data_IF_650527647840
#
_entry.id   IF_650527647840
#
_cell.length_a   1.000
_cell.length_b   1.000
_cell.length_c   1.000
_cell.angle_alpha   90.00
_cell.angle_beta   90.00
_cell.angle_gamma   90.00
#
_symmetry.space_group_name_H-M   'P 1'
#
loop_
_entity.id
_entity.type
_entity.pdbx_description
1 polymer ?
#
# COMPACT_ATOMS: atom_id res chain seq x y z
N UNK A 1 32.76 8.22 -5.08
CA UNK A 1 31.92 7.67 -3.79
C UNK A 1 30.18 8.28 -4.17
N UNK A 2 29.72 9.25 -4.69
CA UNK A 2 28.52 9.39 -5.08
C UNK A 2 28.06 8.51 -5.56
N UNK A 3 28.24 8.39 -6.55
CA UNK A 3 28.01 7.26 -7.50
C UNK A 3 27.13 6.12 -7.31
N UNK A 4 28.72 5.46 -6.04
CA UNK A 4 27.96 3.97 -5.47
C UNK A 4 26.71 4.31 -4.20
N UNK A 5 27.00 5.52 -3.63
CA UNK A 5 25.80 6.18 -3.08
C UNK A 5 24.15 6.02 -3.42
N UNK A 6 24.08 6.79 -5.09
CA UNK A 6 22.59 6.52 -5.35
C UNK A 6 22.51 4.93 -6.01
N UNK A 7 23.72 4.04 -6.25
CA UNK A 7 23.21 2.44 -6.49
C UNK A 7 22.75 2.17 -5.20
N UNK A 8 22.87 2.01 -4.21
CA UNK A 8 22.70 2.06 -2.78
C UNK A 8 21.24 2.24 -2.68
N UNK A 9 20.97 3.38 -2.67
CA UNK A 9 20.23 4.71 -2.41
C UNK A 9 19.19 3.86 -3.49
N UNK A 10 19.09 3.73 -4.78
CA UNK A 10 18.47 3.30 -5.55
C UNK A 10 17.58 1.57 -5.36
N UNK A 11 18.80 0.60 -5.14
CA UNK A 11 18.56 -0.70 -4.20
C UNK A 11 17.75 -0.75 -2.79
N UNK A 12 17.67 0.25 -2.04
CA UNK A 12 16.92 0.47 -0.95
C UNK A 12 15.90 0.69 -1.25
N UNK A 13 15.64 2.04 -1.81
CA UNK A 13 13.91 2.55 -2.33
C UNK A 13 13.36 1.25 -2.80
N UNK A 14 13.72 0.90 -3.91
CA UNK A 14 13.45 -0.51 -4.61
C UNK A 14 12.94 -1.70 -3.83
N UNK A 15 13.58 -1.97 -2.49
CA UNK A 15 13.40 -3.33 -1.73
C UNK A 15 12.35 -2.44 -0.75
N UNK A 16 12.23 -1.42 -0.12
CA UNK A 16 11.12 -0.75 0.69
C UNK A 16 9.89 -0.59 -0.48
N UNK A 17 9.79 0.03 -1.53
CA UNK A 17 8.75 -0.19 -2.68
C UNK A 17 7.85 -1.17 -2.35
N UNK A 18 9.11 -2.37 -3.07
CA UNK A 18 8.38 -3.77 -3.42
C UNK A 18 8.24 -4.09 -2.25
N UNK A 19 8.34 -4.26 -0.75
CA UNK A 19 7.99 -4.47 0.59
C UNK A 19 6.12 -3.89 0.94
N UNK A 20 6.42 -2.47 1.06
CA UNK A 20 5.11 -2.06 1.14
C UNK A 20 4.11 -2.28 -0.48
N UNK A 21 4.32 -2.45 -1.48
CA UNK A 21 3.30 -3.21 -2.30
C UNK A 21 3.02 -4.27 -1.96
N UNK A 22 3.38 -4.72 -1.70
CA UNK A 22 2.81 -6.68 -1.27
C UNK A 22 2.20 -6.02 -0.17
N UNK A 23 2.12 -5.34 0.85
CA UNK A 23 1.68 -4.95 2.40
C UNK A 23 0.65 -4.71 1.57
N UNK A 24 0.56 -3.32 0.52
CA UNK A 24 -0.83 -2.75 0.17
C UNK A 24 -1.82 -3.74 -0.52
N UNK A 25 -1.19 -4.37 -1.41
CA UNK A 25 -2.00 -5.68 -2.91
C UNK A 25 -2.26 -7.09 -1.52
N UNK A 26 -1.83 -7.22 -0.57
CA UNK A 26 -1.93 -8.23 0.29
C UNK A 26 -2.93 -7.87 1.58
N UNK A 27 -2.86 -6.58 1.79
CA UNK A 27 -4.22 -6.59 2.76
C UNK A 27 -5.66 -5.90 1.65
N UNK A 28 -5.40 -5.61 0.27
CA UNK A 28 -6.64 -5.34 -0.19
C UNK A 28 -7.19 -6.51 -0.45
N UNK A 29 -6.31 -7.50 -0.59
CA UNK A 29 -6.82 -9.19 -1.24
C UNK A 29 -7.62 -9.55 0.34
N UNK A 30 -6.86 -9.40 1.24
CA UNK A 30 -7.83 -9.65 2.55
C UNK A 30 -9.18 -9.25 2.88
N UNK A 31 -9.40 -7.64 2.46
CA UNK A 31 -10.48 -6.74 2.44
C UNK A 31 -11.64 -7.01 1.51
N UNK A 32 -10.98 -8.00 0.17
CA UNK A 32 -11.66 -7.92 -0.84
C UNK A 32 -12.61 -9.57 -0.28
N UNK A 33 -11.86 -10.48 0.16
CA UNK A 33 -12.03 -11.40 0.54
C UNK A 33 -13.02 -11.74 2.09
N UNK A 34 -12.88 -10.85 3.12
CA UNK A 34 -13.55 -10.44 3.98
C UNK A 34 -15.24 -9.87 3.74
N UNK A 35 -15.00 -9.00 2.75
CA UNK A 35 -16.12 -8.28 2.28
C UNK A 35 -17.23 -9.67 1.68
N UNK A 36 -16.24 -10.24 0.95
CA UNK A 36 -17.28 -11.23 0.22
C UNK A 36 -17.83 -12.51 0.85
N UNK A 37 -17.09 -13.20 1.91
CA UNK A 37 -17.70 -13.61 3.05
C UNK A 37 -18.32 -13.43 3.89
N UNK A 38 -18.59 -11.91 4.41
CA UNK A 38 -19.53 -11.43 5.20
C UNK A 38 -21.01 -12.09 5.25
N UNK A 39 -21.38 -12.76 6.37
CA UNK A 39 -22.73 -13.40 6.61
C UNK A 39 -23.89 -12.21 6.60
N UNK A 40 -24.70 -12.05 5.60
CA UNK A 40 -25.70 -10.78 5.34
C UNK A 40 -27.15 -11.08 5.92
N UNK A 41 -27.11 -12.62 6.50
CA UNK A 41 -28.24 -13.19 6.89
C UNK A 41 -28.91 -12.30 8.31
N UNK A 42 -29.84 -11.53 8.33
CA UNK A 42 -30.84 -11.25 9.69
C UNK A 42 -29.60 -10.18 10.03
N UNK A 43 -29.11 -9.14 9.97
CA UNK A 43 -27.63 -8.85 10.34
C UNK A 43 -28.32 -8.16 11.16
N UNK A 44 -28.01 -7.40 13.02
CA UNK A 44 -27.71 -6.91 13.58
C UNK A 44 -28.52 -5.29 13.43
N UNK A 45 -29.12 -4.27 13.83
CA UNK A 45 -29.36 -3.53 13.80
C UNK A 45 -28.37 -2.65 13.39
N UNK A 46 -27.88 -1.62 12.21
CA UNK A 46 -27.04 -0.48 11.67
C UNK A 46 -25.82 -1.83 11.29
N UNK A 47 -25.59 -3.08 11.22
CA UNK A 47 -24.78 -3.97 10.58
C UNK A 47 -25.25 -4.15 9.11
N UNK A 48 -24.03 -4.20 8.23
CA UNK A 48 -23.97 -4.70 6.88
C UNK A 48 -23.68 -6.15 6.88
N UNK A 49 -22.92 -6.89 8.03
CA UNK A 49 -23.09 -8.50 8.15
C UNK A 49 -21.99 -8.65 9.33
N UNK A 50 -21.73 -9.80 9.75
CA UNK A 50 -20.70 -10.09 10.23
C UNK A 50 -19.82 -11.52 10.04
N UNK A 51 -19.01 -11.93 10.14
CA UNK A 51 -17.92 -12.37 9.54
C UNK A 51 -17.02 -13.17 11.25
N UNK A 52 -17.11 -14.89 11.18
CA UNK A 52 -16.49 -15.40 12.29
C UNK A 52 -15.10 -15.90 11.93
N UNK A 53 -14.12 -15.75 12.35
CA UNK A 53 -12.65 -15.96 11.64
C UNK A 53 -11.92 -17.30 12.65
N UNK A 54 -11.00 -18.16 12.52
CA UNK A 54 -10.01 -18.12 13.08
C UNK A 54 -8.63 -18.68 12.65
N UNK A 55 -7.48 -17.69 13.64
CA UNK A 55 -6.18 -17.36 13.31
C UNK A 55 -5.47 -17.72 15.07
N UNK A 56 -4.73 -18.32 14.54
CA UNK A 56 -3.05 -18.34 15.77
C UNK A 56 -4.08 -19.23 16.75
N UNK A 57 -5.00 -19.91 16.74
CA UNK A 57 -5.84 -20.81 18.31
C UNK A 57 -7.20 -19.56 18.71
N UNK A 58 -6.74 -18.50 18.12
CA UNK A 58 -7.90 -17.49 18.68
C UNK A 58 -9.08 -17.48 17.77
N UNK A 59 -10.76 -17.65 18.16
CA UNK A 59 -11.52 -17.35 17.25
C UNK A 59 -11.90 -15.31 17.59
N UNK A 60 -12.37 -14.52 16.20
CA UNK A 60 -12.39 -13.86 15.75
C UNK A 60 -13.93 -12.96 15.24
N UNK A 61 -14.75 -12.44 16.24
CA UNK A 61 -16.20 -11.85 15.50
C UNK A 61 -15.99 -10.59 15.17
N UNK A 62 -15.94 -10.04 13.69
CA UNK A 62 -15.58 -9.25 12.94
C UNK A 62 -17.41 -8.54 12.79
N UNK A 63 -17.38 -7.27 12.62
CA UNK A 63 -18.75 -6.86 12.34
C UNK A 63 -18.53 -5.26 11.62
N UNK A 64 -19.03 -5.42 10.54
CA UNK A 64 -18.48 -4.49 9.65
C UNK A 64 -20.69 -3.54 9.80
N UNK A 65 -20.34 -1.89 10.27
CA UNK A 65 -21.22 -1.38 10.55
C UNK A 65 -21.35 -0.83 8.56
N UNK A 66 -22.96 -0.30 8.60
CA UNK A 66 -23.31 0.09 7.07
C UNK A 66 -22.58 1.78 7.32
N UNK A 67 -22.33 2.28 7.80
CA UNK A 67 -21.65 3.82 8.33
C UNK A 67 -20.61 4.24 9.05
N UNK A 68 -21.15 3.82 10.62
CA UNK A 68 -20.36 4.21 11.66
C UNK A 68 -21.31 3.40 12.96
N UNK A 69 -20.19 3.07 14.05
CA UNK A 69 -20.86 2.28 15.11
C UNK A 69 -21.76 3.26 15.99
N UNK A 70 -22.38 3.47 16.99
CA UNK A 70 -22.82 4.03 17.74
C UNK A 70 -21.87 5.13 18.71
N UNK A 71 -21.00 4.46 18.69
CA UNK A 71 -19.65 5.17 19.57
C UNK A 71 -18.44 4.50 19.16
N UNK A 72 -17.70 5.80 18.51
CA UNK A 72 -16.33 5.12 17.53
C UNK A 72 -15.45 4.62 19.01
N UNK A 73 -14.84 3.86 18.74
CA UNK A 73 -13.53 3.19 19.47
C UNK A 73 -12.04 4.11 19.45
N UNK A 74 -11.69 4.25 20.85
CA UNK A 74 -10.93 4.89 21.02
C UNK A 74 -9.49 4.89 20.60
N UNK A 75 -9.49 3.27 20.17
CA UNK A 75 -8.53 2.55 19.70
C UNK A 75 -8.68 2.18 18.25
N UNK A 76 -8.53 2.92 17.35
CA UNK A 76 -9.12 2.80 15.70
C UNK A 76 -7.63 2.47 15.04
N UNK A 77 -8.07 1.05 14.83
CA UNK A 77 -6.83 0.80 13.76
C UNK A 77 -6.88 0.80 11.70
N UNK A 78 -6.59 1.69 11.36
CA UNK A 78 -6.92 2.15 9.99
C UNK A 78 -5.87 1.52 9.24
N UNK A 79 -6.05 0.92 8.61
CA UNK A 79 -5.48 0.20 7.47
C UNK A 79 -4.72 1.05 5.90
N UNK A 80 -3.78 2.53 6.34
CA UNK A 80 -3.85 3.28 5.33
C UNK A 80 -2.49 3.51 5.21
N UNK A 81 -1.71 2.99 6.11
CA UNK A 81 -0.40 3.52 5.91
C UNK A 81 0.37 2.46 5.11
N UNK A 82 -0.12 1.03 4.06
CA UNK A 82 0.27 0.23 3.24
C UNK A 82 0.27 0.85 1.75
N UNK A 83 -0.93 1.16 1.49
CA UNK A 83 -1.11 2.39 0.67
C UNK A 83 -0.62 3.70 0.13
N UNK A 84 -0.28 4.53 1.65
CA UNK A 84 0.05 5.78 1.27
C UNK A 84 1.97 5.49 1.26
N UNK A 85 2.15 4.60 1.70
CA UNK A 85 4.03 4.28 1.59
C UNK A 85 4.30 3.54 0.40
N UNK A 86 3.72 2.82 -0.36
CA UNK A 86 3.43 2.25 -1.50
C UNK A 86 3.31 3.47 -2.49
N UNK A 87 2.29 4.27 -2.77
CA UNK A 87 2.67 5.46 -3.14
C UNK A 87 3.89 6.34 -3.14
N UNK A 88 4.32 7.04 -1.67
CA UNK A 88 5.11 7.73 -1.67
C UNK A 88 6.39 7.08 -1.79
N UNK A 89 6.87 5.83 -1.69
CA UNK A 89 8.27 5.06 -2.22
C UNK A 89 8.04 4.83 -3.66
N UNK A 90 6.83 4.88 -4.69
CA UNK A 90 6.76 4.60 -5.73
C UNK A 90 7.13 6.38 -6.37
N UNK A 91 6.50 7.01 -5.88
CA UNK A 91 7.00 8.46 -6.19
C UNK A 91 8.29 8.76 -6.23
N UNK A 92 9.24 8.52 -5.28
CA UNK A 92 10.63 8.69 -4.46
C UNK A 92 11.16 8.05 -5.96
N UNK A 93 11.05 6.66 -6.29
CA UNK A 93 11.49 5.48 -6.78
C UNK A 93 11.29 6.00 -8.36
N UNK A 94 10.52 6.53 -8.90
CA UNK A 94 9.77 7.60 -9.92
C UNK A 94 11.47 8.98 -10.36
N UNK A 95 11.24 9.59 -8.80
CA UNK A 95 12.12 10.37 -9.41
C UNK A 95 13.53 10.03 -9.30
N UNK A 96 13.93 9.27 -8.29
CA UNK A 96 15.16 8.58 -9.10
C UNK A 96 15.57 7.58 -9.87
N UNK A 97 14.65 7.06 -10.95
CA UNK A 97 15.19 6.39 -12.11
C UNK A 97 15.11 6.86 -13.13
N UNK A 98 13.90 8.17 -13.15
CA UNK A 98 13.79 8.81 -14.40
C UNK A 98 13.93 9.92 -14.24
N UNK A 99 13.93 10.74 -13.41
CA UNK A 99 14.14 12.36 -13.17
C UNK A 99 16.06 12.74 -12.66
N UNK A 100 16.61 11.82 -11.65
CA UNK A 100 17.68 11.90 -11.47
C UNK A 100 19.02 11.43 -12.52
N UNK A 101 18.04 10.71 -13.72
CA UNK A 101 19.14 10.92 -14.91
C UNK A 101 18.58 10.41 -16.09
N UNK A 102 17.83 11.22 -16.61
CA UNK A 102 16.91 11.88 -17.89
C UNK A 102 17.47 10.96 -18.79
N UNK A 103 19.03 11.84 -18.93
CA UNK A 103 19.92 10.99 -20.45
C UNK A 103 19.47 9.51 -20.59
N UNK A 104 19.58 8.44 -19.91
CA UNK A 104 19.45 6.91 -19.44
C UNK A 104 17.83 6.49 -19.86
N UNK A 105 17.26 7.30 -19.13
CA UNK A 105 15.78 6.57 -19.61
C UNK A 105 14.66 7.31 -20.53
N UNK A 106 14.75 9.27 -20.43
CA UNK A 106 13.61 9.68 -20.59
C UNK A 106 14.16 10.01 -22.26
N UNK A 107 15.40 10.52 -22.50
CA UNK A 107 15.90 11.40 -23.34
C UNK A 107 16.42 10.34 -24.79
N UNK A 108 16.26 10.48 -25.69
CA UNK A 108 16.99 9.70 -26.83
C UNK A 108 18.50 10.20 -27.02
N UNK A 109 19.23 9.61 -27.85
CA UNK A 109 20.56 10.01 -27.69
C UNK A 109 20.95 11.14 -28.72
N UNK A 110 21.49 11.96 -28.66
CA UNK A 110 21.59 13.44 -28.87
C UNK A 110 20.70 14.64 -29.08
N UNK A 111 19.71 13.75 -28.03
CA UNK A 111 18.54 15.14 -27.60
C UNK A 111 19.24 16.39 -27.55
N UNK A 112 18.45 17.32 -27.73
CA UNK A 112 19.01 19.03 -27.77
C UNK A 112 18.54 19.43 -25.89
N UNK A 113 17.80 18.78 -25.20
CA UNK A 113 17.45 18.40 -23.94
C UNK A 113 18.67 17.92 -23.28
N UNK A 114 19.99 17.35 -23.32
CA UNK A 114 20.57 16.36 -23.15
C UNK A 114 21.71 17.19 -22.14
N UNK A 115 22.01 17.28 -20.65
CA UNK A 115 22.98 18.04 -20.40
C UNK A 115 24.42 18.08 -20.98
N UNK A 116 25.01 18.93 -21.08
CA UNK A 116 26.02 19.27 -21.95
C UNK A 116 27.23 18.25 -21.14
N UNK A 117 27.57 17.59 -22.35
CA UNK A 117 28.70 16.87 -21.61
C UNK A 117 29.94 17.45 -21.03
#
# INVERSE_FOLDING_TARGET
MEAHLIEWLNLLVRWIHMIVGIAWIGASFYFVWLENNLNRSNPREGLSGDLWAIHGGGIYHLEKYKLAPPKMPENLHWFKWEAYSTWMSGVVLLTIVFYLNPALCLLAPGSALAPAA
#
